data_IF_914303441579
#
_entry.id   IF_914303441579
#
_cell.length_a   1.000
_cell.length_b   1.000
_cell.length_c   1.000
_cell.angle_alpha   90.00
_cell.angle_beta   90.00
_cell.angle_gamma   90.00
#
_symmetry.space_group_name_H-M   'P 1'
#
loop_
_entity.id
_entity.type
_entity.pdbx_description
1 polymer ?
#
# COMPACT_ATOMS: atom_id res chain seq x y z
N UNK A 1 -27.44 -2.25 -16.90
CA UNK A 1 -27.54 -0.99 -16.40
C UNK A 1 -27.92 -0.75 -15.07
N UNK A 2 -27.56 -0.72 -14.39
CA UNK A 2 -27.42 -0.59 -12.80
C UNK A 2 -28.63 0.72 -12.59
N UNK A 3 -29.89 0.82 -12.17
CA UNK A 3 -31.01 1.34 -12.59
C UNK A 3 -30.82 2.54 -11.50
N UNK A 4 -30.22 2.57 -10.43
CA UNK A 4 -30.00 3.54 -9.61
C UNK A 4 -29.12 4.53 -10.26
N UNK A 5 -28.20 4.31 -10.82
CA UNK A 5 -26.84 4.94 -11.16
C UNK A 5 -26.64 5.44 -12.83
N UNK A 6 -27.44 4.89 -13.23
CA UNK A 6 -27.39 4.99 -15.07
C UNK A 6 -25.89 3.60 -15.40
N UNK A 7 -25.33 3.45 -14.89
CA UNK A 7 -24.28 2.66 -15.27
C UNK A 7 -23.91 1.45 -15.67
N UNK A 8 -23.72 1.26 -17.03
CA UNK A 8 -23.24 -0.57 -17.69
C UNK A 8 -22.50 -1.16 -16.46
N UNK A 9 -23.16 -2.43 -16.40
CA UNK A 9 -22.56 -3.68 -15.38
C UNK A 9 -22.39 -4.24 -16.59
N UNK A 10 -22.83 -4.49 -17.13
CA UNK A 10 -21.67 -5.68 -18.67
C UNK A 10 -22.12 -5.43 -20.16
N UNK A 11 -21.45 -6.13 -21.18
CA UNK A 11 -21.50 -5.86 -22.32
C UNK A 11 -21.10 -4.31 -23.00
N UNK A 12 -19.74 -3.36 -22.14
CA UNK A 12 -19.20 -2.86 -22.65
C UNK A 12 -18.56 -2.76 -24.31
N UNK A 13 -18.01 -3.58 -24.46
CA UNK A 13 -17.56 -4.35 -25.97
C UNK A 13 -19.09 -4.34 -26.80
N UNK A 14 -20.21 -4.81 -26.87
CA UNK A 14 -21.19 -4.88 -27.28
C UNK A 14 -22.17 -3.47 -27.35
N UNK A 15 -21.81 -2.94 -26.61
CA UNK A 15 -22.58 -1.52 -26.20
C UNK A 15 -22.21 -0.45 -26.84
N UNK A 16 -20.30 -0.61 -27.46
CA UNK A 16 -19.03 0.40 -27.69
C UNK A 16 -19.73 0.06 -28.97
N UNK A 17 -19.85 -1.33 -29.44
CA UNK A 17 -20.14 -1.57 -30.94
C UNK A 17 -21.16 -1.20 -31.71
N UNK A 18 -22.58 -1.24 -30.99
CA UNK A 18 -23.55 -1.02 -31.43
C UNK A 18 -23.92 0.33 -31.67
N UNK A 19 -23.22 1.08 -30.73
CA UNK A 19 -23.04 2.94 -31.11
C UNK A 19 -22.01 3.15 -31.98
N UNK A 20 -21.21 2.46 -32.81
CA UNK A 20 -20.03 2.85 -33.48
C UNK A 20 -21.09 2.29 -34.78
N UNK A 21 -21.95 1.08 -34.94
CA UNK A 21 -22.07 0.58 -35.79
C UNK A 21 -23.49 1.10 -36.24
N UNK A 22 -24.11 2.02 -35.31
CA UNK A 22 -25.86 2.17 -35.58
C UNK A 22 -26.46 1.15 -34.87
N UNK A 23 -26.01 0.57 -34.61
CA UNK A 23 -27.13 -1.06 -34.61
C UNK A 23 -28.15 -0.75 -32.91
N UNK A 24 -28.96 -0.38 -33.15
CA UNK A 24 -30.05 -0.54 -32.11
C UNK A 24 -30.09 -1.10 -31.53
N UNK A 25 -30.02 -1.37 -29.94
CA UNK A 25 -30.14 -2.35 -29.34
C UNK A 25 -30.91 -2.15 -27.75
N UNK A 26 -31.58 -2.84 -26.93
CA UNK A 26 -32.17 -3.07 -25.92
C UNK A 26 -31.41 -3.12 -24.55
N UNK A 27 -31.60 -2.22 -23.55
CA UNK A 27 -30.83 -2.68 -22.02
C UNK A 27 -31.84 -3.18 -21.13
N UNK A 28 -31.32 -3.71 -20.34
CA UNK A 28 -32.03 -4.00 -18.51
C UNK A 28 -31.26 -4.09 -17.99
N UNK A 29 -32.60 -3.37 -17.02
CA UNK A 29 -32.22 -2.29 -15.79
C UNK A 29 -32.11 -3.38 -15.26
N UNK A 30 -31.12 -3.20 -13.52
CA UNK A 30 -30.99 -4.19 -12.73
C UNK A 30 -30.65 -2.98 -11.59
N UNK A 31 -31.18 -3.55 -10.08
CA UNK A 31 -31.47 -2.80 -9.22
C UNK A 31 -30.29 -3.42 -8.14
N UNK A 32 -29.13 -2.84 -7.18
CA UNK A 32 -28.61 -3.14 -6.80
C UNK A 32 -28.77 -1.99 -5.28
N UNK A 33 -28.68 -2.64 -4.20
CA UNK A 33 -28.66 -1.53 -2.68
C UNK A 33 -27.33 -0.63 -2.65
N UNK A 34 -26.45 -1.58 -3.00
CA UNK A 34 -25.12 -0.47 -2.92
C UNK A 34 -23.92 -1.22 -4.29
N UNK A 35 -22.95 -0.72 -4.02
CA UNK A 35 -21.63 -0.62 -5.85
C UNK A 35 -21.07 -2.13 -5.02
N UNK A 36 -21.02 -2.38 -3.81
CA UNK A 36 -20.56 -4.41 -3.22
C UNK A 36 -21.12 -4.82 -4.19
N UNK A 37 -22.85 -5.09 -3.77
CA UNK A 37 -23.46 -6.08 -4.41
C UNK A 37 -23.47 -5.69 -6.12
N UNK A 38 -23.47 -4.87 -6.48
CA UNK A 38 -23.48 -4.56 -8.05
C UNK A 38 -22.00 -5.27 -8.29
N UNK A 39 -21.04 -4.64 -7.74
CA UNK A 39 -19.89 -5.63 -8.36
C UNK A 39 -19.85 -7.51 -8.05
N UNK A 40 -20.55 -7.59 -6.92
CA UNK A 40 -20.22 -8.99 -6.82
C UNK A 40 -21.54 -9.38 -7.81
N UNK A 41 -21.98 -9.30 -8.29
CA UNK A 41 -23.28 -9.67 -9.64
C UNK A 41 -22.24 -9.70 -10.57
N UNK A 42 -21.46 -8.52 -10.95
CA UNK A 42 -20.62 -8.88 -12.04
C UNK A 42 -19.93 -9.52 -11.75
N UNK A 43 -18.82 -10.13 -11.16
CA UNK A 43 -18.17 -10.83 -10.86
C UNK A 43 -18.74 -12.75 -10.99
N UNK A 44 -19.81 -12.75 -10.48
CA UNK A 44 -20.66 -14.15 -10.66
C UNK A 44 -21.29 -14.17 -11.98
N UNK A 45 -21.67 -12.95 -12.65
CA UNK A 45 -21.87 -13.64 -14.07
C UNK A 45 -20.90 -13.55 -14.38
N UNK A 46 -19.05 -13.17 -14.55
CA UNK A 46 -18.24 -13.15 -15.47
C UNK A 46 -17.70 -14.81 -15.20
N UNK A 47 -17.93 -15.34 -13.80
CA UNK A 47 -17.54 -16.72 -13.38
C UNK A 47 -18.23 -17.55 -14.37
N UNK A 48 -19.43 -17.65 -15.21
CA UNK A 48 -20.11 -18.47 -15.98
C UNK A 48 -20.18 -18.72 -17.70
N UNK A 49 -18.60 -17.19 -17.40
CA UNK A 49 -18.05 -17.30 -19.19
C UNK A 49 -16.98 -18.90 -19.35
N UNK A 50 -17.53 -19.26 -20.07
CA UNK A 50 -16.22 -20.88 -20.28
C UNK A 50 -14.87 -20.20 -20.52
N UNK A 51 -15.01 -19.18 -21.57
CA UNK A 51 -13.54 -18.85 -21.35
C UNK A 51 -12.61 -18.16 -21.08
N UNK A 52 -12.85 -18.01 -19.29
CA UNK A 52 -12.24 -17.65 -17.99
C UNK A 52 -10.60 -18.99 -17.94
N UNK A 53 -9.80 -18.12 -18.13
CA UNK A 53 -8.44 -18.95 -17.02
C UNK A 53 -8.51 -19.15 -16.15
N UNK A 54 -7.43 -20.09 -15.72
CA UNK A 54 -7.50 -20.64 -13.86
C UNK A 54 -7.35 -18.87 -13.54
N UNK A 55 -5.91 -18.47 -13.89
CA UNK A 55 -5.89 -17.41 -13.20
C UNK A 55 -7.12 -16.26 -12.67
N UNK A 56 -8.07 -15.82 -13.88
CA UNK A 56 -9.18 -15.17 -14.13
C UNK A 56 -10.29 -15.65 -13.08
N UNK A 57 -10.46 -16.99 -12.85
CA UNK A 57 -11.62 -17.80 -12.23
C UNK A 57 -11.07 -17.44 -10.62
N UNK A 58 -9.88 -18.07 -10.22
CA UNK A 58 -9.09 -18.19 -8.79
C UNK A 58 -9.11 -16.40 -8.62
N UNK A 59 -8.80 -15.71 -9.09
CA UNK A 59 -8.87 -13.72 -9.15
C UNK A 59 -10.05 -13.58 -8.60
N UNK A 60 -11.02 -13.62 -9.32
CA UNK A 60 -12.62 -13.47 -9.30
C UNK A 60 -13.06 -13.77 -8.18
N UNK A 61 -12.75 -15.58 -7.38
CA UNK A 61 -13.70 -15.90 -6.79
C UNK A 61 -12.81 -15.71 -5.31
N UNK A 62 -11.50 -14.68 -4.99
CA UNK A 62 -10.97 -14.08 -4.26
C UNK A 62 -11.31 -12.94 -3.73
N UNK A 63 -12.01 -11.77 -4.87
CA UNK A 63 -12.83 -10.95 -5.17
C UNK A 63 -14.23 -11.17 -4.10
N UNK A 64 -14.68 -12.40 -5.16
CA UNK A 64 -16.06 -12.34 -4.34
C UNK A 64 -16.06 -12.88 -3.18
N UNK A 65 -15.24 -13.72 -2.75
CA UNK A 65 -15.43 -13.81 -1.13
C UNK A 65 -14.79 -13.02 -0.03
N UNK A 66 -14.06 -11.82 -0.51
CA UNK A 66 -13.83 -10.54 -0.27
C UNK A 66 -15.00 -9.66 0.38
N UNK A 67 -15.85 -9.85 -0.67
CA UNK A 67 -17.09 -8.56 -1.04
C UNK A 67 -17.83 -9.76 -0.29
N UNK A 68 -17.76 -10.81 -0.26
CA UNK A 68 -19.22 -11.00 0.35
C UNK A 68 -19.33 -11.18 2.21
N UNK A 69 -18.03 -11.37 2.57
CA UNK A 69 -17.06 -10.87 3.78
C UNK A 69 -17.43 -9.44 4.39
N UNK A 70 -17.78 -8.49 3.34
CA UNK A 70 -17.79 -7.14 3.60
C UNK A 70 -19.04 -6.76 3.93
N UNK A 71 -19.84 -7.81 3.02
CA UNK A 71 -21.51 -7.15 3.10
C UNK A 71 -21.85 -7.93 4.10
N UNK A 72 -21.07 -8.60 5.09
CA UNK A 72 -21.82 -9.17 6.40
C UNK A 72 -22.95 -10.36 5.36
N UNK A 73 -22.46 -11.33 6.48
CA UNK A 73 -23.46 -12.82 6.17
C UNK A 73 -24.87 -12.27 6.30
N UNK A 74 -25.22 -11.83 5.85
CA UNK A 74 -26.91 -11.37 5.93
C UNK A 74 -27.83 -11.59 4.99
N UNK A 75 -28.04 -13.13 4.71
CA UNK A 75 -29.01 -13.50 3.83
C UNK A 75 -28.82 -13.61 2.59
N UNK A 76 -27.91 -13.49 2.04
CA UNK A 76 -27.17 -14.06 0.62
C UNK A 76 -26.30 -15.40 0.90
N UNK A 77 -27.56 -16.11 0.40
CA UNK A 77 -26.71 -17.59 0.09
C UNK A 77 -25.22 -17.69 -0.45
N UNK A 78 -24.59 -18.51 -0.10
CA UNK A 78 -23.37 -18.23 -0.63
C UNK A 78 -23.11 -19.48 -1.65
N UNK A 79 -22.78 -18.79 -3.15
CA UNK A 79 -23.03 -20.04 -4.06
C UNK A 79 -22.19 -20.50 -4.53
N UNK A 80 -20.68 -19.98 -3.69
CA UNK A 80 -19.55 -20.65 -3.54
C UNK A 80 -19.73 -22.32 -2.95
N UNK A 81 -21.15 -22.54 -2.35
CA UNK A 81 -21.37 -23.45 -2.33
C UNK A 81 -20.84 -23.86 -0.16
N UNK A 82 -20.61 -22.62 0.15
CA UNK A 82 -20.83 -22.19 1.38
C UNK A 82 -22.14 -22.59 2.13
N UNK A 83 -22.51 -23.96 2.63
CA UNK A 83 -23.28 -24.65 3.73
C UNK A 83 -22.79 -24.18 4.71
N UNK A 84 -23.84 -22.94 5.58
CA UNK A 84 -23.11 -22.70 6.55
C UNK A 84 -23.41 -24.69 7.57
N UNK A 85 -21.88 -24.40 8.31
CA UNK A 85 -21.66 -26.08 8.91
C UNK A 85 -23.20 -25.61 10.10
N UNK A 86 -23.76 -27.07 10.82
CA UNK A 86 -24.72 -26.77 11.17
C UNK A 86 -24.65 -26.18 12.58
N UNK A 87 -23.56 -26.18 13.11
CA UNK A 87 -22.86 -25.28 14.13
C UNK A 87 -22.62 -23.99 14.20
N UNK A 88 -22.95 -22.99 12.86
CA UNK A 88 -23.25 -21.89 12.86
C UNK A 88 -21.48 -20.89 12.99
N UNK A 89 -20.84 -21.85 13.07
CA UNK A 89 -19.07 -21.47 12.84
C UNK A 89 -18.94 -21.14 11.33
N UNK A 90 -18.41 -19.72 11.35
CA UNK A 90 -17.68 -18.76 9.86
C UNK A 90 -16.45 -19.87 9.16
N UNK A 91 -16.58 -20.49 7.99
CA UNK A 91 -15.53 -21.06 7.94
C UNK A 91 -14.43 -20.41 7.79
N UNK A 92 -12.85 -21.20 8.42
CA UNK A 92 -11.65 -20.90 8.73
C UNK A 92 -11.33 -20.35 7.16
N UNK A 93 -10.17 -19.34 7.45
CA UNK A 93 -9.18 -19.31 6.02
C UNK A 93 -8.95 -20.42 5.03
N UNK A 94 -8.10 -21.19 5.81
CA UNK A 94 -8.37 -22.72 5.16
C UNK A 94 -9.32 -23.21 4.35
N UNK A 95 -10.36 -23.10 5.06
CA UNK A 95 -11.53 -23.72 4.41
C UNK A 95 -12.16 -22.92 3.01
N UNK A 96 -12.18 -21.74 3.38
CA UNK A 96 -12.39 -20.57 1.97
C UNK A 96 -11.38 -21.14 0.89
N UNK A 97 -9.82 -21.06 1.20
CA UNK A 97 -9.15 -20.88 0.32
C UNK A 97 -8.88 -22.84 -0.37
N UNK A 98 -9.81 -23.53 0.42
CA UNK A 98 -9.68 -24.85 -0.44
C UNK A 98 -11.23 -24.85 -0.93
N UNK A 99 -12.04 -23.82 -0.70
CA UNK A 99 -13.28 -23.57 -1.88
C UNK A 99 -13.31 -23.05 -2.88
N UNK A 100 -12.18 -22.30 -2.97
CA UNK A 100 -11.62 -21.05 -3.83
C UNK A 100 -10.77 -22.19 -5.06
N UNK A 101 -10.33 -23.02 -4.50
CA UNK A 101 -9.53 -24.19 -4.82
C UNK A 101 -10.08 -25.05 -5.64
N UNK A 102 -11.33 -25.53 -5.21
CA UNK A 102 -12.43 -27.25 -5.71
C UNK A 102 -13.22 -25.98 -7.22
N UNK A 103 -13.42 -24.40 -6.70
CA UNK A 103 -14.44 -23.74 -7.66
C UNK A 103 -13.54 -23.53 -8.94
N UNK A 104 -12.37 -23.22 -8.80
CA UNK A 104 -11.44 -22.95 -9.53
C UNK A 104 -10.96 -23.83 -10.45
N UNK A 105 -10.86 -24.83 -10.01
CA UNK A 105 -9.83 -26.04 -10.50
C UNK A 105 -8.60 -26.35 -10.08
N UNK A 106 -8.11 -25.51 -9.41
CA UNK A 106 -6.53 -25.65 -9.19
C UNK A 106 -6.23 -25.68 -7.71
N UNK A 107 -4.80 -25.63 -7.12
CA UNK A 107 -4.79 -26.49 -6.01
C UNK A 107 -4.69 -25.35 -4.66
N UNK A 108 -5.31 -25.41 -3.31
CA UNK A 108 -5.01 -24.58 -2.63
C UNK A 108 -3.49 -23.73 -2.33
N UNK A 109 -2.60 -24.15 -2.89
CA UNK A 109 -1.18 -23.70 -3.19
C UNK A 109 -1.37 -22.31 -4.08
N UNK A 110 -1.96 -22.98 -5.29
CA UNK A 110 -1.97 -22.12 -6.69
C UNK A 110 -2.88 -20.93 -6.27
N UNK A 111 -4.04 -21.18 -5.45
CA UNK A 111 -4.83 -19.48 -4.65
C UNK A 111 -3.99 -18.79 -3.58
N UNK A 112 -3.31 -19.50 -2.92
CA UNK A 112 -1.88 -18.65 -2.00
C UNK A 112 -1.02 -17.82 -3.28
N UNK A 113 -0.54 -18.55 -4.19
CA UNK A 113 0.02 -17.63 -5.15
C UNK A 113 -0.70 -16.98 -5.99
N UNK A 114 -1.76 -17.09 -6.40
CA UNK A 114 -2.61 -15.84 -6.98
C UNK A 114 -3.08 -14.78 -6.05
N UNK A 115 -3.31 -15.21 -5.13
CA UNK A 115 -3.73 -14.01 -3.74
C UNK A 115 -2.41 -13.14 -3.52
N UNK A 116 -0.85 -13.89 -3.87
CA UNK A 116 -0.03 -12.52 -3.28
C UNK A 116 0.24 -12.29 -5.02
N UNK A 117 0.37 -12.67 -6.11
CA UNK A 117 0.54 -11.71 -6.90
C UNK A 117 -0.23 -11.02 -7.40
N UNK A 118 -1.35 -11.11 -7.19
CA UNK A 118 -2.48 -9.90 -7.03
C UNK A 118 -1.74 -8.45 -6.48
N UNK A 119 -1.23 -8.96 -5.38
CA UNK A 119 -0.96 -7.69 -4.55
C UNK A 119 0.45 -7.34 -4.42
N UNK A 120 1.19 -8.10 -5.54
CA UNK A 120 2.58 -7.89 -6.06
C UNK A 120 3.09 -7.69 -7.37
N UNK A 121 2.04 -7.62 -8.08
CA UNK A 121 2.51 -7.49 -9.72
C UNK A 121 2.19 -6.11 -10.63
N UNK A 122 2.81 -5.95 -11.22
CA UNK A 122 2.02 -4.85 -11.75
C UNK A 122 0.98 -4.85 -13.25
N UNK A 123 -0.01 -4.38 -14.04
CA UNK A 123 -1.04 -4.06 -14.51
C UNK A 123 -0.13 -5.05 -16.06
N UNK A 124 0.85 -4.72 -16.18
CA UNK A 124 1.58 -5.59 -17.32
C UNK A 124 1.72 -7.25 -17.25
N UNK A 125 2.27 -7.74 -16.37
CA UNK A 125 2.06 -9.04 -15.74
C UNK A 125 0.94 -9.65 -15.32
N UNK A 126 -0.15 -8.38 -14.61
CA UNK A 126 -1.74 -9.32 -14.42
C UNK A 126 -1.97 -9.28 -16.03
N UNK A 127 -2.23 -8.19 -17.05
CA UNK A 127 -2.68 -8.72 -18.26
C UNK A 127 -1.95 -9.64 -19.16
N UNK A 128 -0.99 -10.81 -18.96
CA UNK A 128 0.10 -11.62 -19.22
C UNK A 128 -0.75 -13.03 -18.46
N UNK A 129 -0.93 -13.00 -17.81
CA UNK A 129 -1.69 -14.04 -16.77
C UNK A 129 -2.88 -14.00 -17.02
N UNK A 130 -3.43 -12.81 -17.55
CA UNK A 130 -5.03 -12.84 -17.97
C UNK A 130 -4.78 -13.45 -19.42
N UNK A 131 -4.11 -12.98 -20.05
CA UNK A 131 -4.12 -13.47 -21.88
C UNK A 131 -3.51 -14.75 -21.26
N UNK A 132 -3.45 -15.93 -20.35
CA UNK A 132 -2.09 -16.60 -20.27
C UNK A 132 -1.14 -17.29 -20.97
N UNK A 133 -0.61 -16.09 -21.49
CA UNK A 133 0.74 -15.93 -21.92
C UNK A 133 1.78 -16.07 -20.76
N UNK A 134 1.83 -16.17 -19.86
CA UNK A 134 2.42 -16.98 -19.16
C UNK A 134 1.63 -17.29 -17.92
N UNK A 135 2.32 -17.79 -16.86
CA UNK A 135 1.88 -18.98 -15.47
C UNK A 135 1.96 -18.60 -14.33
N UNK A 136 0.80 -18.65 -13.43
CA UNK A 136 0.84 -18.13 -11.92
C UNK A 136 1.80 -19.00 -11.16
N UNK A 137 2.75 -20.45 -11.55
CA UNK A 137 3.75 -20.77 -10.84
C UNK A 137 5.04 -19.49 -11.39
N UNK A 138 5.14 -19.83 -12.78
CA UNK A 138 5.77 -18.88 -13.18
C UNK A 138 6.55 -17.32 -12.63
N UNK A 139 5.52 -16.50 -12.71
CA UNK A 139 5.49 -15.04 -12.38
C UNK A 139 5.31 -15.24 -10.74
N UNK A 140 5.11 -16.29 -9.62
CA UNK A 140 5.56 -16.60 -8.53
C UNK A 140 6.55 -17.14 -8.17
N UNK A 141 7.76 -17.31 -8.79
CA UNK A 141 8.88 -17.96 -8.82
C UNK A 141 9.87 -16.66 -9.08
N UNK A 142 9.18 -16.21 -10.23
CA UNK A 142 10.39 -14.80 -10.54
C UNK A 142 10.22 -13.85 -9.53
N UNK A 143 9.15 -13.54 -9.22
CA UNK A 143 8.72 -12.42 -7.86
C UNK A 143 9.65 -12.93 -6.47
N UNK A 144 9.05 -14.28 -6.54
CA UNK A 144 9.87 -15.34 -5.02
C UNK A 144 11.73 -14.89 -5.23
N UNK A 145 12.22 -15.12 -6.69
CA UNK A 145 13.35 -14.77 -7.05
C UNK A 145 13.59 -13.63 -7.08
N UNK A 146 13.02 -12.85 -7.41
CA UNK A 146 13.54 -11.22 -6.67
C UNK A 146 13.62 -11.04 -5.61
N UNK A 147 12.77 -11.89 -4.46
CA UNK A 147 12.95 -11.47 -3.32
C UNK A 147 14.23 -11.84 -2.29
N UNK A 148 14.19 -13.24 -3.09
CA UNK A 148 15.49 -14.31 -2.81
C UNK A 148 16.91 -13.66 -3.17
N UNK A 149 17.38 -13.47 -4.35
CA UNK A 149 18.16 -12.74 -4.40
C UNK A 149 18.58 -11.70 -3.40
N UNK A 150 20.27 -11.73 -2.98
CA UNK A 150 20.76 -10.89 -2.17
C UNK A 150 20.56 -9.59 -3.07
N UNK A 151 20.00 -8.21 -2.70
CA UNK A 151 20.17 -7.10 -3.66
C UNK A 151 21.16 -6.93 -4.34
N UNK A 152 21.28 -6.86 -5.21
CA UNK A 152 22.70 -6.50 -6.70
C UNK A 152 22.94 -5.56 -5.54
N UNK A 153 24.35 -4.96 -4.91
CA UNK A 153 25.05 -4.27 -4.57
C UNK A 153 24.88 -2.90 -5.36
N UNK A 154 24.40 -1.87 -4.59
CA UNK A 154 24.10 -0.74 -5.43
C UNK A 154 25.59 0.04 -5.81
N UNK A 155 25.79 0.64 -7.01
CA UNK A 155 26.88 0.89 -7.13
C UNK A 155 27.48 2.18 -6.05
N UNK A 156 28.61 2.15 -5.52
CA UNK A 156 29.14 3.41 -4.61
C UNK A 156 28.25 4.49 -4.29
N UNK A 157 28.58 4.82 -5.85
CA UNK A 157 28.09 6.62 -5.90
C UNK A 157 26.58 6.31 -5.73
N UNK A 158 26.00 4.77 -5.61
CA UNK A 158 24.40 5.05 -5.59
C UNK A 158 23.77 4.61 -4.55
N UNK A 159 24.99 4.45 -3.42
CA UNK A 159 24.37 3.77 -2.35
C UNK A 159 23.56 5.18 -1.26
N UNK A 160 22.48 5.18 -0.61
CA UNK A 160 21.64 6.17 0.23
C UNK A 160 22.77 6.31 1.31
N UNK A 161 22.94 7.54 1.74
CA UNK A 161 23.68 8.59 2.96
C UNK A 161 22.94 8.33 4.24
N UNK A 162 23.59 7.62 5.04
CA UNK A 162 22.79 8.27 6.82
C UNK A 162 23.50 8.61 7.28
N UNK A 163 23.67 9.81 7.95
CA UNK A 163 24.29 10.81 8.85
C UNK A 163 24.08 10.23 10.14
N UNK A 164 24.94 9.94 10.87
CA UNK A 164 24.67 9.53 12.51
C UNK A 164 24.62 10.96 13.48
N UNK A 165 23.28 10.63 13.31
CA UNK A 165 22.85 12.34 13.84
C UNK A 165 21.35 12.06 14.28
N UNK A 166 21.24 12.95 15.03
CA UNK A 166 19.52 13.66 16.09
C UNK A 166 18.91 14.27 14.74
N UNK A 167 17.74 13.70 14.02
CA UNK A 167 16.79 14.34 13.13
C UNK A 167 16.42 15.65 13.14
N UNK A 168 16.38 16.63 14.62
CA UNK A 168 16.40 17.84 14.18
C UNK A 168 17.66 18.90 14.23
N UNK A 169 18.96 18.40 14.83
CA UNK A 169 20.24 18.49 14.26
C UNK A 169 20.67 18.46 12.47
N UNK A 170 20.53 17.70 12.21
CA UNK A 170 20.24 17.04 10.97
C UNK A 170 19.57 17.85 9.52
N UNK A 171 18.47 18.11 10.30
CA UNK A 171 17.31 19.24 9.75
C UNK A 171 17.94 20.62 9.76
N UNK A 172 18.23 20.96 10.57
CA UNK A 172 18.98 22.04 10.93
C UNK A 172 20.10 22.83 9.83
N UNK A 173 21.12 21.52 10.35
CA UNK A 173 22.14 21.80 8.66
C UNK A 173 21.99 21.99 7.44
N UNK A 174 21.02 21.05 6.81
CA UNK A 174 20.07 21.04 5.87
C UNK A 174 19.45 22.30 5.51
N UNK A 175 19.01 22.72 5.97
CA UNK A 175 18.30 23.94 6.26
C UNK A 175 19.41 25.41 5.85
N UNK A 176 20.59 25.25 6.97
CA UNK A 176 21.71 25.84 6.91
C UNK A 176 22.45 26.11 5.46
N UNK A 177 22.71 24.82 5.47
CA UNK A 177 22.97 24.50 3.85
C UNK A 177 21.93 25.22 2.42
N UNK A 178 21.21 25.52 2.81
CA UNK A 178 19.77 25.28 1.83
C UNK A 178 19.47 24.20 1.04
N UNK A 179 19.80 23.04 0.92
CA UNK A 179 19.75 21.71 0.54
C UNK A 179 18.51 21.33 0.35
N UNK A 180 18.26 21.78 -0.91
CA UNK A 180 16.48 20.81 -0.65
C UNK A 180 16.22 19.77 -1.70
N UNK A 181 14.85 18.89 -1.02
CA UNK A 181 14.96 17.46 -1.97
C UNK A 181 12.98 17.17 -2.56
N UNK A 182 12.89 16.37 -3.17
CA UNK A 182 12.14 16.43 -4.15
C UNK A 182 10.74 15.47 -3.11
N UNK A 183 11.23 14.61 -2.29
CA UNK A 183 10.23 13.78 -1.81
C UNK A 183 10.79 13.52 0.03
N UNK A 184 10.42 13.82 0.78
CA UNK A 184 10.03 13.33 2.22
C UNK A 184 9.13 12.02 2.44
N UNK A 185 9.80 10.95 2.82
CA UNK A 185 9.36 10.18 3.25
C UNK A 185 9.92 9.00 4.15
N UNK A 186 8.97 9.28 5.45
CA UNK A 186 9.58 8.79 6.65
C UNK A 186 8.95 7.97 7.57
N UNK A 187 9.29 7.46 8.84
CA UNK A 187 8.41 6.80 10.05
C UNK A 187 8.89 7.07 11.02
N UNK A 188 8.34 8.87 11.93
CA UNK A 188 9.15 9.06 12.96
C UNK A 188 9.01 8.18 13.92
N UNK A 189 9.74 8.08 15.33
CA UNK A 189 9.29 7.12 16.22
C UNK A 189 8.00 7.72 17.26
N UNK A 190 7.47 5.94 17.36
CA UNK A 190 5.36 5.96 17.71
C UNK A 190 5.72 7.02 19.18
N UNK A 191 4.42 7.01 19.42
CA UNK A 191 4.14 7.59 20.47
C UNK A 191 4.47 6.34 21.79
N UNK A 192 4.03 5.19 21.33
CA UNK A 192 4.21 4.06 22.28
C UNK A 192 5.65 3.90 22.71
N UNK A 193 6.66 3.80 21.76
CA UNK A 193 7.97 3.87 21.97
C UNK A 193 8.33 5.21 23.12
N UNK A 194 8.39 6.47 23.01
CA UNK A 194 8.19 7.51 23.37
C UNK A 194 7.75 7.37 24.58
N UNK A 195 6.33 7.21 25.04
CA UNK A 195 5.41 7.45 26.29
C UNK A 195 6.39 6.62 27.71
N UNK A 196 7.37 5.40 26.79
CA UNK A 196 8.11 5.21 28.09
C UNK A 196 9.01 6.03 28.74
N UNK A 197 9.62 7.43 28.47
CA UNK A 197 9.76 8.40 29.00
C UNK A 197 9.52 9.72 28.85
N UNK A 198 8.35 10.26 28.44
CA UNK A 198 7.76 11.94 27.81
C UNK A 198 5.97 11.72 28.02
N UNK A 199 5.99 12.66 27.96
CA UNK A 199 4.29 12.75 27.61
C UNK A 199 4.20 13.24 26.32
N UNK A 200 2.98 13.29 26.17
CA UNK A 200 2.29 13.30 24.83
C UNK A 200 2.56 15.19 24.42
N UNK A 201 2.53 15.92 25.47
CA UNK A 201 2.96 17.06 25.12
C UNK A 201 4.81 16.97 24.68
N UNK A 202 5.29 16.42 25.08
CA UNK A 202 6.83 16.24 24.86
C UNK A 202 7.50 15.59 23.04
N UNK A 203 6.46 14.42 23.14
CA UNK A 203 6.40 13.85 21.94
C UNK A 203 5.39 15.15 20.69
N UNK A 204 4.55 16.06 20.78
CA UNK A 204 4.13 17.13 20.28
C UNK A 204 4.97 18.00 19.80
N UNK A 205 5.88 18.07 20.73
CA UNK A 205 6.97 19.42 20.95
C UNK A 205 8.24 18.83 19.91
N UNK A 206 8.59 17.65 20.20
CA UNK A 206 9.50 17.14 19.46
C UNK A 206 9.19 17.40 18.13
N UNK A 207 7.99 16.45 17.35
CA UNK A 207 6.94 16.53 16.37
C UNK A 207 6.97 18.21 15.64
N UNK A 208 6.88 18.88 16.52
CA UNK A 208 6.87 20.36 15.65
C UNK A 208 8.16 20.49 15.14
N UNK A 209 9.04 20.55 16.24
CA UNK A 209 10.05 20.75 15.80
C UNK A 209 10.72 20.19 14.48
N UNK A 210 10.99 19.36 14.27
CA UNK A 210 11.63 18.06 13.17
C UNK A 210 10.76 18.71 11.77
N UNK A 211 9.69 18.36 12.08
CA UNK A 211 8.22 18.73 11.08
C UNK A 211 8.65 19.86 10.28
N UNK A 212 8.51 20.97 11.02
CA UNK A 212 8.53 22.22 10.26
C UNK A 212 9.65 22.50 9.32
N UNK A 213 11.10 21.86 10.23
CA UNK A 213 12.06 22.04 9.93
C UNK A 213 12.55 20.83 8.20
N UNK A 214 12.08 19.54 8.03
CA UNK A 214 11.43 19.00 7.35
C UNK A 214 10.55 19.56 6.04
N UNK A 215 9.64 20.03 6.14
CA UNK A 215 8.71 20.56 5.11
C UNK A 215 9.74 21.45 4.43
N UNK A 216 10.63 22.27 4.88
CA UNK A 216 11.43 23.56 4.71
C UNK A 216 12.21 23.48 3.79
N UNK A 217 13.00 22.10 4.10
CA UNK A 217 13.97 21.73 3.04
C UNK A 217 13.62 20.76 1.60
N UNK A 218 11.79 20.79 1.64
CA UNK A 218 11.35 20.36 0.33
C UNK A 218 11.07 21.66 -0.50
N UNK A 219 11.13 21.07 -1.98
CA UNK A 219 10.83 21.84 -3.00
C UNK A 219 8.85 22.76 -3.34
N UNK A 220 9.26 23.54 -4.18
CA UNK A 220 7.53 23.16 -4.02
C UNK A 220 6.60 22.74 -5.08
N UNK A 221 7.03 22.31 -5.71
CA UNK A 221 6.67 20.68 -6.47
C UNK A 221 6.77 19.67 -5.55
N UNK A 222 7.32 19.39 -4.55
CA UNK A 222 7.75 18.13 -3.84
C UNK A 222 6.50 17.35 -3.19
N UNK A 223 6.67 16.67 -2.59
CA UNK A 223 5.66 15.38 -1.79
C UNK A 223 6.23 15.21 -0.37
N UNK A 224 5.14 15.17 0.56
CA UNK A 224 5.96 14.28 1.39
C UNK A 224 5.09 12.94 2.32
N UNK A 225 5.59 11.92 2.16
CA UNK A 225 4.44 11.00 3.14
C UNK A 225 5.30 10.48 4.53
N UNK A 226 3.91 10.69 5.57
CA UNK A 226 5.27 10.43 6.88
C UNK A 226 4.29 9.44 7.56
N UNK A 227 4.42 8.47 8.13
CA UNK A 227 3.91 7.43 8.39
C UNK A 227 3.37 7.54 10.37
N UNK A 228 2.08 7.78 10.36
CA UNK A 228 1.90 7.59 12.30
C UNK A 228 0.99 6.73 12.15
N UNK A 229 1.40 6.37 14.06
CA UNK A 229 0.25 5.69 14.82
C UNK A 229 -1.26 5.88 14.40
N UNK A 230 -2.12 4.72 15.13
CA UNK A 230 -3.89 5.18 14.90
C UNK A 230 -4.00 5.43 16.37
N UNK A 231 -2.95 5.49 16.99
CA UNK A 231 -4.02 6.33 18.72
C UNK A 231 -4.44 7.56 18.36
N UNK A 232 -5.92 7.38 19.06
CA UNK A 232 -6.99 8.47 18.21
C UNK A 232 -6.30 9.74 18.58
N UNK A 233 -6.16 10.18 19.90
CA UNK A 233 -5.51 10.83 21.06
C UNK A 233 -3.89 11.80 20.21
N UNK A 234 -3.17 10.72 19.80
CA UNK A 234 -2.06 11.18 19.19
C UNK A 234 -2.70 11.77 17.56
N UNK A 235 -3.35 11.17 16.68
CA UNK A 235 -3.74 11.16 15.69
C UNK A 235 -4.19 12.54 15.01
N UNK A 236 -4.84 12.90 16.05
CA UNK A 236 -5.81 14.10 16.38
C UNK A 236 -4.52 15.36 16.64
N UNK A 237 -3.58 15.60 17.43
CA UNK A 237 -3.01 16.38 17.69
C UNK A 237 -1.73 16.53 16.37
N UNK A 238 -1.51 15.28 15.95
CA UNK A 238 -0.79 15.10 14.43
C UNK A 238 -1.37 15.78 13.63
N UNK A 239 -2.79 15.63 13.05
CA UNK A 239 -3.22 16.03 12.21
C UNK A 239 -3.09 17.44 12.67
N UNK A 240 -3.69 18.22 13.21
CA UNK A 240 -3.44 19.41 13.89
C UNK A 240 -2.30 20.03 13.82
N UNK A 241 -1.20 19.62 13.96
CA UNK A 241 0.05 19.64 13.80
C UNK A 241 0.48 20.15 12.39
N UNK A 242 -0.13 19.39 11.35
CA UNK A 242 -0.03 18.76 10.34
C UNK A 242 -0.16 20.46 9.61
N UNK A 243 -1.46 20.82 9.56
CA UNK A 243 -1.90 22.02 9.15
C UNK A 243 -1.38 23.07 9.33
N UNK A 244 -0.96 23.06 10.98
CA UNK A 244 -0.23 24.27 11.59
C UNK A 244 0.91 24.80 10.86
N UNK A 245 1.50 23.35 10.36
CA UNK A 245 3.07 23.00 9.84
C UNK A 245 3.02 23.34 8.17
N UNK A 246 1.62 23.99 7.76
CA UNK A 246 2.00 23.44 6.09
C UNK A 246 2.73 25.21 5.88
N UNK A 247 2.92 25.60 4.86
CA UNK A 247 3.68 26.71 4.75
C UNK A 247 3.87 27.49 3.34
N UNK A 248 4.74 28.52 2.55
CA UNK A 248 4.72 28.76 1.17
C UNK A 248 4.59 28.31 0.45
N UNK A 249 5.58 27.06 0.57
CA UNK A 249 6.11 25.94 -0.75
C UNK A 249 5.02 24.65 -0.78
N UNK A 250 4.66 23.94 0.58
CA UNK A 250 3.97 22.69 0.79
C UNK A 250 2.99 22.65 2.13
N UNK A 251 1.42 22.11 1.61
CA UNK A 251 0.58 22.09 2.48
C UNK A 251 -0.02 20.56 2.53
N UNK A 252 -0.33 20.47 3.71
CA UNK A 252 -0.77 19.51 3.78
C UNK A 252 -2.11 19.08 3.44
N UNK A 253 -2.52 18.44 2.37
CA UNK A 253 -3.04 17.60 1.28
C UNK A 253 -4.32 16.45 2.14
N UNK A 254 -4.30 15.59 2.53
CA UNK A 254 -4.65 14.80 3.16
C UNK A 254 -4.34 13.04 3.66
N UNK A 255 -5.03 12.76 4.61
CA UNK A 255 -4.54 11.58 5.41
C UNK A 255 -4.68 10.19 4.15
N UNK A 256 -4.23 9.65 3.98
CA UNK A 256 -3.85 8.70 3.43
C UNK A 256 -3.76 7.05 4.66
N UNK A 257 -4.72 6.33 3.77
CA UNK A 257 -5.17 5.26 4.76
C UNK A 257 -4.17 4.10 4.28
N UNK A 258 -2.99 3.31 4.97
CA UNK A 258 -2.78 2.36 4.40
C UNK A 258 -3.47 1.32 5.57
N UNK A 259 -4.54 0.49 5.03
CA UNK A 259 -4.76 -1.13 5.43
C UNK A 259 -3.48 -2.43 5.12
N UNK A 260 -3.88 -2.78 6.20
CA UNK A 260 -3.01 -4.36 6.37
C UNK A 260 -3.61 -5.63 6.58
N UNK A 261 -4.11 -6.51 6.32
CA UNK A 261 -4.74 -7.57 7.76
C UNK A 261 -4.18 -8.34 8.43
N UNK A 262 -4.42 -7.97 9.75
CA UNK A 262 -4.31 -8.10 10.89
C UNK A 262 -3.71 -9.67 11.07
N UNK A 263 -2.88 -10.21 11.78
CA UNK A 263 -2.84 -11.53 12.43
C UNK A 263 -4.36 -11.94 12.96
N UNK A 264 -4.30 -13.33 12.62
CA UNK A 264 -5.83 -13.74 13.51
C UNK A 264 -5.00 -13.52 14.83
N UNK A 265 -5.55 -12.06 15.97
CA UNK A 265 -5.18 -12.21 17.07
C UNK A 265 -6.53 -12.24 17.86
N UNK A 266 -6.70 -12.93 19.04
CA UNK A 266 -8.31 -13.49 19.52
C UNK A 266 -8.48 -12.04 20.31
N UNK A 267 -8.51 -10.58 19.59
CA UNK A 267 -9.33 -9.50 19.74
C UNK A 267 -10.50 -9.75 20.36
N UNK A 268 -10.64 -9.94 21.46
CA UNK A 268 -11.90 -10.48 22.38
C UNK A 268 -12.44 -9.71 21.52
N UNK A 269 -13.24 -8.66 22.72
CA UNK A 269 -14.83 -7.69 22.40
C UNK A 269 -14.20 -6.44 21.49
N UNK A 270 -12.97 -6.12 21.17
CA UNK A 270 -12.81 -5.20 20.79
C UNK A 270 -12.29 -5.22 18.95
N UNK A 271 -11.97 -3.94 18.25
CA UNK A 271 -12.04 -3.79 17.00
C UNK A 271 -10.24 -3.81 16.65
N UNK A 272 -9.93 -4.64 15.44
CA UNK A 272 -8.75 -5.01 15.03
C UNK A 272 -7.96 -3.91 14.88
N UNK A 273 -6.43 -3.46 15.06
CA UNK A 273 -5.65 -2.08 14.56
C UNK A 273 -5.22 -2.91 12.98
N UNK A 274 -5.92 -2.77 12.31
CA UNK A 274 -5.55 -2.94 11.18
C UNK A 274 -5.41 -2.18 10.08
N UNK A 275 -4.92 -0.94 10.10
CA UNK A 275 -4.36 0.17 9.26
C UNK A 275 -3.54 1.18 9.84
N UNK A 276 -2.35 1.78 8.74
CA UNK A 276 -1.79 3.23 9.86
C UNK A 276 -2.36 4.25 9.33
N UNK A 277 -1.60 5.71 9.39
CA UNK A 277 -2.20 6.56 9.02
C UNK A 277 -1.07 6.90 7.95
N UNK A 278 -1.38 8.13 7.40
CA UNK A 278 -0.03 8.35 5.94
C UNK A 278 -0.38 10.00 6.46
N UNK A 279 0.54 11.14 6.57
CA UNK A 279 -0.19 12.53 6.60
C UNK A 279 0.72 12.97 5.17
N UNK A 280 -0.26 12.42 4.52
CA UNK A 280 0.44 12.95 2.86
C UNK A 280 0.34 15.02 2.73
N UNK A 281 1.39 15.23 2.54
CA UNK A 281 1.60 17.04 2.09
C UNK A 281 1.92 16.89 0.54
N UNK A 282 1.54 18.00 -0.31
CA UNK A 282 1.82 18.13 -1.04
C UNK A 282 2.21 19.72 -1.53
N UNK A 283 2.75 19.78 -2.56
CA UNK A 283 3.50 21.02 -2.67
C UNK A 283 2.77 22.16 -3.90
N UNK A 284 2.60 23.30 -3.80
CA UNK A 284 1.69 24.02 -4.48
C UNK A 284 2.14 24.11 -6.40
N UNK A 285 2.89 23.57 -6.25
CA UNK A 285 3.25 23.88 -7.81
C UNK A 285 3.43 21.90 -8.14
N UNK A 286 3.24 21.18 -7.36
CA UNK A 286 3.23 19.44 -7.74
C UNK A 286 2.06 19.24 -8.37
N UNK A 287 2.67 18.90 -9.66
CA UNK A 287 1.85 18.33 -10.94
C UNK A 287 1.02 17.02 -10.79
N UNK A 288 -0.35 17.73 -10.32
CA UNK A 288 -1.08 16.39 -10.80
C UNK A 288 -0.54 15.47 -11.71
N UNK A 289 0.15 13.91 -11.33
CA UNK A 289 0.41 13.13 -12.21
C UNK A 289 -0.54 12.72 -13.07
N UNK A 290 -0.21 12.71 -14.45
CA UNK A 290 -1.63 12.75 -15.55
C UNK A 290 -2.25 11.54 -15.13
N UNK A 291 -3.69 11.94 -15.55
CA UNK A 291 -4.81 11.10 -15.03
C UNK A 291 -4.29 9.28 -14.53
N UNK A 292 -4.00 8.67 -14.03
CA UNK A 292 -3.50 7.32 -13.09
C UNK A 292 -4.95 7.23 -12.46
N UNK A 293 -6.02 6.42 -12.67
CA UNK A 293 -6.95 6.09 -12.75
C UNK A 293 -7.03 5.53 -11.11
N UNK A 294 -6.13 5.29 -10.43
CA UNK A 294 -5.89 4.59 -9.26
C UNK A 294 -5.34 5.52 -7.91
N UNK A 295 -5.07 6.82 -8.29
CA UNK A 295 -4.66 7.21 -6.88
C UNK A 295 -5.72 7.28 -5.65
N UNK A 296 -5.84 6.50 -4.98
CA UNK A 296 -6.76 5.98 -3.71
C UNK A 296 -5.92 6.53 -2.36
N UNK A 297 -7.04 7.25 -1.85
CA UNK A 297 -6.77 7.60 -0.31
C UNK A 297 -6.41 6.40 0.69
N UNK A 298 -7.41 5.16 0.32
CA UNK A 298 -7.01 3.73 0.92
C UNK A 298 -6.20 3.40 0.07
N UNK A 299 -5.02 3.11 0.73
CA UNK A 299 -3.98 1.98 0.04
C UNK A 299 -3.87 0.32 0.65
N UNK A 300 -3.88 -0.56 0.07
CA UNK A 300 -4.29 -1.69 0.39
C UNK A 300 -2.89 -2.56 -0.14
N UNK A 301 -2.22 -2.80 1.12
CA UNK A 301 -0.77 -3.67 0.77
C UNK A 301 -0.50 -4.86 2.07
N UNK A 302 -0.42 -5.57 1.59
CA UNK A 302 -0.06 -6.74 3.25
C UNK A 302 1.42 -6.83 3.07
N UNK A 303 1.36 -6.91 4.84
CA UNK A 303 2.80 -7.03 5.16
C UNK A 303 3.34 -7.78 5.18
N UNK A 304 4.38 -8.63 4.72
CA UNK A 304 5.03 -9.75 4.43
C UNK A 304 5.38 -10.45 5.72
N UNK A 305 4.35 -11.49 5.80
CA UNK A 305 5.34 -12.29 7.53
C UNK A 305 5.57 -13.45 7.29
N UNK A 306 6.17 -13.91 5.97
CA UNK A 306 6.97 -15.01 5.83
C UNK A 306 8.30 -14.95 5.54
N UNK A 307 9.35 -15.39 6.26
CA UNK A 307 10.67 -14.93 6.00
C UNK A 307 11.65 -14.47 7.25
N UNK A 308 12.65 -14.85 7.63
CA UNK A 308 13.60 -15.24 8.30
C UNK A 308 14.26 -14.49 9.31
N UNK A 309 13.67 -12.98 9.65
CA UNK A 309 14.90 -12.23 9.76
C UNK A 309 14.44 -11.55 11.46
N UNK A 310 15.47 -11.30 12.48
CA UNK A 310 15.45 -10.63 13.66
C UNK A 310 14.50 -9.28 13.81
N UNK A 311 14.31 -8.49 12.68
CA UNK A 311 13.66 -7.21 13.36
C UNK A 311 12.37 -6.49 12.50
N UNK A 312 11.95 -7.71 11.63
CA UNK A 312 10.95 -7.63 11.15
C UNK A 312 9.74 -7.24 10.77
N UNK A 313 9.07 -6.97 12.11
CA UNK A 313 7.99 -6.81 12.16
C UNK A 313 8.19 -4.80 11.87
N UNK A 314 8.26 -4.10 11.78
CA UNK A 314 8.52 -2.76 11.61
C UNK A 314 8.56 -2.22 10.29
N UNK A 315 9.26 -2.94 9.42
CA UNK A 315 9.37 -2.54 8.17
C UNK A 315 8.11 -2.80 7.28
N UNK A 316 8.04 -1.65 6.12
CA UNK A 316 6.73 -1.73 5.33
C UNK A 316 6.91 -2.72 4.27
N UNK A 317 5.85 -2.89 3.20
CA UNK A 317 5.50 -3.35 2.35
C UNK A 317 6.37 -2.92 1.11
N UNK A 318 7.46 -3.22 0.38
CA UNK A 318 8.09 -2.66 -0.03
C UNK A 318 7.57 -2.23 -1.60
N UNK A 319 6.20 -3.09 -2.20
CA UNK A 319 5.51 -2.11 -2.74
C UNK A 319 4.57 -1.04 -2.72
N UNK A 320 4.17 -0.58 -1.39
CA UNK A 320 3.68 0.34 -1.02
C UNK A 320 4.66 1.55 -1.01
N UNK A 321 6.31 1.05 -0.59
CA UNK A 321 7.13 2.25 -0.78
C UNK A 321 7.54 2.64 -2.08
N UNK A 322 7.17 1.73 -2.97
CA UNK A 322 7.68 2.06 -4.10
C UNK A 322 6.69 2.94 -4.79
N UNK A 323 5.19 2.62 -4.21
CA UNK A 323 3.66 3.64 -5.23
C UNK A 323 3.77 4.93 -4.51
N UNK A 324 5.17 5.21 -3.16
CA UNK A 324 4.95 6.20 -2.69
C UNK A 324 6.07 7.28 -3.34
N UNK A 325 7.69 6.54 -3.57
CA UNK A 325 8.78 7.03 -4.17
C UNK A 325 8.75 7.57 -5.14
N UNK A 326 7.74 7.10 -6.22
CA UNK A 326 7.67 7.52 -7.75
C UNK A 326 7.09 9.04 -7.69
N UNK A 327 6.53 9.50 -6.54
CA UNK A 327 5.96 11.10 -6.61
C UNK A 327 7.36 12.13 -6.69
N UNK A 328 8.56 11.51 -6.28
CA UNK A 328 10.00 12.47 -6.23
C UNK A 328 9.85 12.25 -8.14
N UNK A 329 10.78 14.06 -8.31
CA UNK A 329 10.74 13.87 -9.89
C UNK A 329 11.90 12.92 -9.99
N UNK A 330 12.10 12.62 -11.51
CA UNK A 330 12.78 11.56 -12.07
C UNK A 330 14.28 11.92 -11.49
N UNK A 331 14.75 10.60 -11.12
CA UNK A 331 16.95 11.38 -10.78
C UNK A 331 16.67 12.50 -9.44
N UNK A 332 15.15 12.22 -8.56
CA UNK A 332 15.67 13.71 -7.78
C UNK A 332 16.55 13.30 -6.37
N UNK A 333 15.99 13.95 -5.35
CA UNK A 333 16.77 13.85 -4.22
C UNK A 333 15.23 13.24 -2.53
N UNK A 334 15.58 11.86 -2.08
CA UNK A 334 14.74 11.32 -1.56
C UNK A 334 15.16 11.55 -0.07
N UNK A 335 14.58 12.21 0.98
CA UNK A 335 14.78 12.47 2.16
C UNK A 335 14.69 11.32 2.94
N UNK A 336 14.60 11.02 4.08
CA UNK A 336 14.09 10.35 5.67
C UNK A 336 15.19 10.64 6.76
N UNK A 337 14.39 11.65 7.54
CA UNK A 337 15.23 11.75 8.83
C UNK A 337 14.91 11.17 9.72
N UNK A 338 14.13 10.31 10.21
CA UNK A 338 14.11 8.79 10.72
C UNK A 338 15.18 7.46 10.06
N UNK A 339 15.58 7.35 9.51
CA UNK A 339 16.29 6.46 8.38
C UNK A 339 15.96 4.99 8.82
N UNK A 340 16.11 4.37 10.17
CA UNK A 340 16.31 3.61 11.03
C UNK A 340 17.42 2.37 10.00
N UNK A 341 16.75 1.24 9.64
CA UNK A 341 17.42 0.06 9.08
C UNK A 341 17.91 0.82 7.70
N UNK A 342 17.18 2.04 7.12
CA UNK A 342 17.51 2.03 5.43
C UNK A 342 16.56 1.97 4.76
N UNK A 343 15.31 1.39 4.75
CA UNK A 343 14.30 1.20 4.23
C UNK A 343 14.22 1.74 2.83
N UNK A 344 13.44 2.86 3.08
CA UNK A 344 13.09 3.52 2.67
C UNK A 344 14.34 4.31 1.14
N UNK A 345 15.53 4.97 2.20
CA UNK A 345 16.20 5.60 1.44
C UNK A 345 17.11 4.34 -0.02
N UNK A 346 17.07 2.94 0.51
CA UNK A 346 17.37 2.12 -0.12
C UNK A 346 16.81 1.50 -1.13
N UNK A 347 15.31 1.64 -0.66
CA UNK A 347 14.01 1.45 -2.21
C UNK A 347 14.21 2.63 -2.80
N UNK A 348 14.50 4.08 -2.79
CA UNK A 348 14.69 4.92 -3.22
C UNK A 348 16.22 5.11 -4.39
N UNK A 349 17.02 4.65 -3.74
CA UNK A 349 18.65 4.53 -4.56
C UNK A 349 17.98 3.29 -5.57
N UNK A 350 17.66 2.39 -5.02
CA UNK A 350 17.35 1.02 -6.19
C UNK A 350 16.29 1.80 -7.65
N UNK A 351 15.43 2.44 -7.14
CA UNK A 351 14.59 3.34 -8.23
C UNK A 351 14.93 4.20 -8.63
N UNK A 352 16.52 4.54 -8.53
CA UNK A 352 17.67 5.89 -8.97
C UNK A 352 17.27 6.82 -8.51
N UNK A 353 16.95 7.55 -7.16
CA UNK A 353 16.85 8.36 -6.75
C UNK A 353 18.25 8.08 -6.02
N UNK A 354 18.68 9.82 -5.89
CA UNK A 354 19.90 10.10 -4.46
C UNK A 354 18.92 10.05 -3.49
N UNK A 355 19.47 9.15 -2.51
CA UNK A 355 18.65 9.42 -1.00
C UNK A 355 19.45 9.56 0.32
N UNK A 356 19.14 10.38 0.98
CA UNK A 356 19.83 10.96 2.25
C UNK A 356 18.98 10.81 3.56
N UNK A 357 19.51 10.28 4.66
CA UNK A 357 18.83 10.68 5.58
C UNK A 357 19.33 10.67 7.00
N UNK A 358 19.18 10.57 8.00
CA UNK A 358 19.87 10.72 9.34
C UNK A 358 19.05 9.12 10.29
N UNK A 359 20.10 8.90 11.33
CA UNK A 359 19.31 8.16 12.25
C UNK A 359 20.61 8.42 13.66
N UNK A 360 20.15 8.31 14.73
CA UNK A 360 21.22 8.21 15.80
C UNK A 360 21.19 7.00 16.69
N UNK A 361 20.56 6.16 16.33
CA UNK A 361 20.58 4.29 16.57
C UNK A 361 21.71 3.81 16.36
N UNK A 362 22.87 3.16 17.08
CA UNK A 362 23.91 2.67 16.58
C UNK A 362 23.47 1.43 15.72
N UNK A 363 22.73 0.86 16.46
CA UNK A 363 22.24 -0.31 16.50
C UNK A 363 21.62 -0.63 14.79
N UNK A 364 20.37 0.49 14.23
CA UNK A 364 20.03 0.76 13.41
C UNK A 364 20.76 1.07 12.26
N UNK A 365 21.77 1.82 13.14
CA UNK A 365 22.65 1.76 11.97
C UNK A 365 23.49 1.23 11.52
N UNK A 366 24.14 0.10 11.93
CA UNK A 366 24.67 -0.95 11.69
C UNK A 366 23.95 -1.84 10.94
N UNK A 367 22.55 -2.01 11.09
CA UNK A 367 21.94 -2.93 10.21
C UNK A 367 21.71 -2.11 8.99
N UNK A 368 21.35 -1.03 8.95
CA UNK A 368 21.54 0.39 7.52
C UNK A 368 22.87 -0.29 6.86
N UNK A 369 24.04 -0.36 7.91
CA UNK A 369 25.30 -0.71 7.00
C UNK A 369 25.35 -2.02 6.14
N UNK A 370 24.66 -2.55 6.90
CA UNK A 370 24.59 -4.58 6.16
C UNK A 370 23.43 -4.09 5.62
N UNK A 371 22.70 -3.63 4.86
CA UNK A 371 21.73 -3.50 4.28
C UNK A 371 22.18 -3.27 2.87
N UNK A 372 23.41 -2.19 2.95
CA UNK A 372 23.88 -1.62 2.02
C UNK A 372 23.67 0.23 1.93
N UNK A 373 23.91 0.94 2.86
CA UNK A 373 23.69 1.86 3.32
C UNK A 373 25.14 2.42 3.37
N UNK A 374 25.70 4.24 3.17
CA UNK A 374 26.57 4.78 3.43
C UNK A 374 26.38 5.13 4.76
N UNK A 375 27.53 4.57 5.94
CA UNK A 375 27.10 5.79 7.26
C UNK A 375 28.01 6.61 7.40
N UNK A 376 27.68 7.89 7.51
CA UNK A 376 28.66 8.72 7.49
C UNK A 376 28.41 9.59 9.08
N UNK A 377 29.58 10.43 9.93
CA UNK A 377 29.46 10.75 11.16
C UNK A 377 28.89 11.67 10.97
#
# INVERSE_FOLDING_TARGET
>A
VWQEQGIILDGHNRYEICKRLGVDFNTKMLSFPGRDEAKLWMLKTQLGRRNLNAFHRTRAQLMIANLEKNLGSSGVKSDLGMSKPADGHEPSKAETIEQIARTSGVSPDTVRKVSYLEENIDDEVRKKLMSGETSVSKEYAALRQKDKKEPIPLPEAAMPVITKKEAVGFLTELNNKEEKFDLLITEPPSYQEWQKNGSLNDYVDFTRQWLGSALSVLKVDARAFIFVDTDIFVLNRLLTLAIEQSNANIEFSDLLIWTYRPQENDAGKEFNANWQGILYFRGKQALAKEKSTELNTVLHFMKDFHNDFKYKDWRKPVPLVRKLIQFAAHGGKVLDPFAGSGQFLLTAARAGYAARGCDHSPELLSLAGENGCRIED
#
